data_IF_828303574698
#
_entry.id   IF_828303574698
#
_cell.length_a   1.000
_cell.length_b   1.000
_cell.length_c   1.000
_cell.angle_alpha   90.00
_cell.angle_beta   90.00
_cell.angle_gamma   90.00
#
_symmetry.space_group_name_H-M   'P 1'
#
loop_
_entity.id
_entity.type
_entity.pdbx_description
1 polymer ?
#
# COMPACT_ATOMS: atom_id res chain seq x y z
N UNK A 1 -13.67 14.65 15.86
CA UNK A 1 -13.37 15.03 14.36
C UNK A 1 -13.38 14.90 13.08
N UNK A 2 -11.53 14.52 13.28
CA UNK A 2 -11.17 14.01 11.64
C UNK A 2 -11.52 12.94 11.08
N UNK A 3 -12.16 11.64 11.69
CA UNK A 3 -13.03 10.40 11.42
C UNK A 3 -13.83 10.67 10.29
N UNK A 4 -14.60 12.35 10.39
CA UNK A 4 -15.52 12.09 9.27
C UNK A 4 -15.41 12.44 8.05
N UNK A 5 -13.96 12.81 7.67
CA UNK A 5 -13.21 13.47 6.49
C UNK A 5 -12.73 12.61 5.85
N UNK A 6 -12.43 11.41 6.14
CA UNK A 6 -11.63 10.46 5.56
C UNK A 6 -12.46 9.46 4.67
N UNK A 7 -11.77 9.39 3.55
CA UNK A 7 -12.19 8.32 2.63
C UNK A 7 -12.51 7.29 3.09
N UNK A 8 -12.69 6.21 2.27
CA UNK A 8 -13.30 4.62 3.14
C UNK A 8 -11.77 4.17 2.81
N UNK A 9 -10.73 4.45 1.73
CA UNK A 9 -9.48 3.64 1.46
C UNK A 9 -8.72 4.46 2.71
N UNK A 10 -8.86 5.74 3.04
CA UNK A 10 -7.97 6.24 4.17
C UNK A 10 -8.82 5.68 5.69
N UNK A 11 -9.87 5.90 5.63
CA UNK A 11 -10.48 4.79 6.89
C UNK A 11 -9.23 3.28 6.97
N UNK A 12 -9.77 2.76 5.83
CA UNK A 12 -8.99 1.10 6.43
C UNK A 12 -7.96 1.51 6.64
N UNK A 13 -7.25 2.15 5.97
CA UNK A 13 -5.71 2.18 6.27
C UNK A 13 -5.77 2.52 7.70
N UNK A 14 -5.78 3.70 8.02
CA UNK A 14 -5.77 4.44 9.62
C UNK A 14 -6.39 2.91 10.51
N UNK A 15 -7.00 2.18 9.89
CA UNK A 15 -7.47 0.79 11.25
C UNK A 15 -6.49 -0.15 11.07
N UNK A 16 -6.08 -0.29 10.11
CA UNK A 16 -5.00 -1.08 10.35
C UNK A 16 -3.64 -0.94 10.41
N UNK A 17 -3.25 0.38 9.95
CA UNK A 17 -2.11 0.77 10.45
C UNK A 17 -2.10 1.52 11.97
N UNK A 18 -2.91 1.60 12.31
CA UNK A 18 -2.77 2.46 13.69
C UNK A 18 -2.65 1.22 15.18
N UNK A 19 -3.14 0.50 15.03
CA UNK A 19 -2.21 -0.77 15.97
C UNK A 19 -1.46 -1.13 15.85
N UNK A 20 -0.55 -1.02 14.81
CA UNK A 20 0.97 -1.67 14.52
C UNK A 20 1.55 -0.92 14.83
N UNK A 21 1.37 0.74 14.77
CA UNK A 21 2.00 1.77 15.09
C UNK A 21 2.15 2.67 16.53
N UNK A 22 0.87 2.13 17.53
CA UNK A 22 0.42 2.23 18.82
C UNK A 22 1.34 1.96 20.00
N UNK A 23 1.97 2.39 20.68
CA UNK A 23 2.93 2.47 21.48
C UNK A 23 4.31 2.47 20.96
N UNK A 24 4.62 2.57 19.75
CA UNK A 24 6.14 2.97 18.68
C UNK A 24 6.40 4.10 18.96
N UNK A 25 7.79 4.50 18.91
CA UNK A 25 8.09 5.62 18.79
C UNK A 25 7.67 6.04 17.03
N UNK A 26 8.03 7.47 16.62
CA UNK A 26 8.05 7.41 15.09
C UNK A 26 8.72 7.21 14.54
N UNK A 27 8.13 6.49 13.35
CA UNK A 27 8.67 5.78 12.49
C UNK A 27 8.38 5.86 10.37
N UNK A 28 9.74 5.93 10.10
CA UNK A 28 9.52 6.45 8.45
C UNK A 28 7.62 5.60 7.74
N UNK A 29 7.09 6.05 6.39
CA UNK A 29 6.03 5.15 6.18
C UNK A 29 6.42 4.89 5.22
N UNK A 30 5.98 4.07 4.52
CA UNK A 30 6.03 3.38 3.18
C UNK A 30 4.47 3.26 2.48
N UNK A 31 3.94 4.34 2.14
CA UNK A 31 3.06 3.47 1.38
C UNK A 31 2.91 3.38 0.28
N UNK A 32 2.29 2.32 -0.58
CA UNK A 32 2.12 1.76 -1.87
C UNK A 32 1.09 1.15 -2.06
N UNK A 33 0.01 1.93 -3.26
CA UNK A 33 -0.89 1.70 -4.15
C UNK A 33 -0.64 1.64 -5.74
N UNK A 34 -1.15 1.02 -6.47
CA UNK A 34 -1.23 0.68 -7.85
C UNK A 34 -2.24 1.55 -7.86
N UNK A 35 -3.25 1.88 -7.86
CA UNK A 35 -4.08 2.96 -8.49
C UNK A 35 -4.77 4.15 -7.60
N UNK A 36 -4.25 3.97 -6.67
CA UNK A 36 -4.05 5.55 -5.88
C UNK A 36 -5.68 5.90 -5.32
N UNK A 37 -5.97 7.33 -5.29
CA UNK A 37 -6.59 8.00 -5.33
C UNK A 37 -8.21 7.67 -6.55
N UNK A 38 -7.96 6.78 -7.28
CA UNK A 38 -8.70 6.39 -8.18
C UNK A 38 -10.35 7.08 -8.43
N UNK A 39 -10.99 6.43 -7.35
CA UNK A 39 -12.32 6.73 -7.00
C UNK A 39 -12.43 8.41 -6.81
N UNK A 40 -11.76 9.21 -5.78
CA UNK A 40 -12.05 10.37 -6.04
C UNK A 40 -11.03 11.73 -7.45
N UNK A 41 -10.45 10.48 -8.34
CA UNK A 41 -9.76 11.56 -9.31
C UNK A 41 -10.87 11.51 -10.11
N UNK A 42 -11.82 9.58 -10.16
CA UNK A 42 -12.75 9.75 -11.40
C UNK A 42 -13.95 10.70 -10.86
N UNK A 43 -14.37 11.54 -9.68
CA UNK A 43 -15.70 11.72 -9.08
C UNK A 43 -14.86 13.71 -9.56
N UNK A 44 -13.64 13.83 -9.68
CA UNK A 44 -13.04 14.97 -10.34
C UNK A 44 -13.68 15.51 -11.75
N UNK A 45 -12.99 14.17 -12.14
CA UNK A 45 -13.67 13.72 -13.65
C UNK A 45 -14.80 14.22 -14.14
N UNK A 46 -15.98 13.60 -13.38
CA UNK A 46 -17.12 13.94 -13.61
C UNK A 46 -17.55 15.01 -13.28
N UNK A 47 -17.12 15.42 -12.41
CA UNK A 47 -17.82 17.73 -11.88
C UNK A 47 -17.09 18.29 -13.15
N UNK A 48 -15.50 17.71 -13.59
CA UNK A 48 -15.44 18.68 -14.67
C UNK A 48 -16.16 18.41 -16.14
N UNK A 49 -16.78 17.19 -16.20
CA UNK A 49 -17.44 16.85 -17.34
C UNK A 49 -18.28 17.50 -17.46
N UNK A 50 -19.22 17.68 -16.39
CA UNK A 50 -20.50 18.30 -16.00
C UNK A 50 -20.56 19.96 -15.97
N UNK A 51 -19.04 20.63 -16.41
CA UNK A 51 -19.25 22.13 -16.04
C UNK A 51 -18.98 22.36 -14.40
N UNK A 52 -19.55 21.62 -13.23
CA UNK A 52 -19.31 21.79 -11.85
C UNK A 52 -17.55 22.31 -11.38
N UNK A 53 -18.04 23.70 -10.51
CA UNK A 53 -16.55 23.76 -10.05
C UNK A 53 -15.96 22.59 -8.94
N UNK A 54 -14.78 22.20 -9.37
CA UNK A 54 -13.88 21.20 -8.46
C UNK A 54 -13.53 21.97 -7.16
N UNK A 55 -14.04 20.65 -6.08
CA UNK A 55 -13.84 20.69 -4.91
C UNK A 55 -11.98 21.03 -4.19
N UNK A 56 -11.41 22.52 -3.94
CA UNK A 56 -10.40 22.12 -3.09
C UNK A 56 -9.85 21.58 -2.85
N UNK A 57 -11.00 20.51 -1.54
CA UNK A 57 -10.62 19.93 -0.47
C UNK A 57 -10.15 18.66 -1.55
N UNK A 58 -11.06 18.24 -2.40
CA UNK A 58 -11.46 16.82 -3.00
C UNK A 58 -9.92 16.85 -3.54
N UNK A 59 -9.36 18.09 -4.37
CA UNK A 59 -8.46 17.82 -5.65
C UNK A 59 -7.23 18.33 -4.78
N UNK A 60 -7.38 18.51 -3.50
CA UNK A 60 -5.93 18.42 -2.61
C UNK A 60 -5.53 17.32 -2.34
N UNK A 61 -6.33 16.55 -2.02
CA UNK A 61 -6.89 14.61 -1.63
C UNK A 61 -6.35 14.13 -2.48
N UNK A 62 -6.25 14.22 -3.80
CA UNK A 62 -6.66 13.38 -4.95
C UNK A 62 -5.26 12.97 -5.51
N UNK A 63 -3.99 13.45 -5.08
CA UNK A 63 -2.44 13.21 -4.98
C UNK A 63 -2.26 11.54 -4.62
N UNK A 64 -1.34 11.09 -4.96
CA UNK A 64 -1.32 9.80 -4.61
C UNK A 64 -0.66 9.53 -2.87
N UNK A 65 0.43 10.36 -2.21
CA UNK A 65 0.68 10.49 -1.31
C UNK A 65 -0.18 11.27 -0.27
N UNK A 66 -1.44 11.60 -0.84
CA UNK A 66 -2.40 12.05 0.07
C UNK A 66 -2.66 10.89 1.32
N UNK A 67 -3.04 9.96 1.28
CA UNK A 67 -2.58 9.13 2.77
C UNK A 67 -1.51 9.06 3.64
N UNK A 68 -0.31 9.40 2.83
CA UNK A 68 0.82 9.17 3.70
C UNK A 68 1.20 10.51 4.48
N UNK A 69 0.90 11.84 3.62
CA UNK A 69 0.27 13.26 3.83
C UNK A 69 -0.49 13.22 5.40
N UNK A 70 -1.84 12.70 5.09
CA UNK A 70 -2.95 12.36 6.29
C UNK A 70 -2.35 11.72 7.70
N UNK A 71 -1.78 10.33 7.42
CA UNK A 71 -1.08 10.15 8.27
C UNK A 71 0.08 10.85 9.29
N UNK A 72 0.91 11.35 8.74
CA UNK A 72 1.90 11.96 9.11
C UNK A 72 0.86 13.50 10.03
N UNK A 73 0.29 14.41 9.64
CA UNK A 73 -0.52 15.33 10.34
C UNK A 73 -1.29 14.81 11.23
N UNK A 74 -1.91 13.56 11.55
CA UNK A 74 -3.14 12.61 12.27
C UNK A 74 -2.14 12.11 13.57
N UNK A 75 -0.58 11.61 13.00
CA UNK A 75 -0.19 10.96 14.26
C UNK A 75 1.18 11.88 14.44
N UNK A 76 0.84 13.59 14.09
CA UNK A 76 1.85 14.27 14.38
C UNK A 76 3.34 13.84 14.16
N UNK A 77 3.56 12.76 13.24
CA UNK A 77 5.20 12.90 13.02
C UNK A 77 5.61 13.44 11.63
N UNK A 78 6.81 13.65 12.17
CA UNK A 78 7.69 14.37 10.78
C UNK A 78 8.63 13.45 10.21
N UNK A 79 8.62 12.47 10.33
CA UNK A 79 9.76 11.08 9.57
C UNK A 79 9.02 11.15 8.25
N UNK A 80 10.12 10.36 7.81
CA UNK A 80 10.18 10.54 6.27
C UNK A 80 9.39 9.40 5.68
N UNK A 81 8.40 9.78 4.78
CA UNK A 81 6.90 9.53 4.21
C UNK A 81 7.07 9.68 2.62
N UNK A 82 7.63 8.04 2.18
CA UNK A 82 7.50 7.94 0.70
C UNK A 82 5.63 7.23 0.17
N UNK A 83 5.31 7.79 -0.86
CA UNK A 83 4.64 7.30 -1.45
C UNK A 83 4.78 6.38 -2.66
N UNK A 84 4.44 5.21 -3.15
CA UNK A 84 5.17 4.22 -4.12
C UNK A 84 3.71 3.95 -4.82
N UNK A 85 3.47 4.15 -6.67
CA UNK A 85 2.78 3.38 -7.23
C UNK A 85 3.59 2.27 -7.85
N UNK A 86 3.41 0.99 -7.95
CA UNK A 86 3.61 0.05 -8.58
C UNK A 86 2.93 -1.17 -9.57
N UNK A 87 3.73 -1.69 -10.34
CA UNK A 87 2.45 -2.54 -10.75
C UNK A 87 1.94 -3.77 -9.67
N UNK A 88 1.86 -4.98 -10.37
CA UNK A 88 1.24 -6.01 -9.82
C UNK A 88 2.42 -6.26 -8.00
N UNK A 89 3.45 -5.78 -8.34
CA UNK A 89 4.57 -6.06 -7.48
C UNK A 89 4.89 -5.00 -6.53
N UNK A 90 4.27 -4.17 -6.01
CA UNK A 90 3.94 -3.14 -4.82
C UNK A 90 4.01 -3.35 -4.09
N UNK A 91 3.76 -4.61 -3.65
CA UNK A 91 4.18 -5.61 -1.80
C UNK A 91 5.66 -5.17 -1.84
N UNK A 92 6.51 -5.98 -3.00
CA UNK A 92 7.68 -6.32 -3.02
C UNK A 92 8.78 -5.19 -2.81
N UNK A 93 8.62 -4.09 -3.67
CA UNK A 93 8.85 -2.62 -3.99
C UNK A 93 8.61 -1.52 -2.81
N UNK A 94 7.51 -2.34 -1.76
CA UNK A 94 7.63 -1.60 -0.60
C UNK A 94 8.12 -1.92 0.44
N UNK A 95 8.57 -3.21 0.72
CA UNK A 95 9.18 -3.70 1.50
C UNK A 95 11.17 -4.04 1.20
N UNK A 96 11.24 -4.00 -0.34
CA UNK A 96 12.48 -2.96 -0.76
C UNK A 96 12.79 -1.49 -0.44
N UNK A 97 11.78 -0.62 -0.59
CA UNK A 97 12.19 0.93 -0.22
C UNK A 97 12.31 0.73 1.59
N UNK A 98 11.66 0.09 2.10
CA UNK A 98 11.85 -0.28 3.73
C UNK A 98 13.24 -0.57 4.21
N UNK A 99 13.51 -1.96 3.13
CA UNK A 99 14.95 -2.13 3.67
C UNK A 99 15.71 -1.07 3.16
N UNK A 100 15.62 0.05 2.72
CA UNK A 100 16.51 0.83 2.34
C UNK A 100 16.46 2.20 3.76
N UNK A 101 15.20 2.17 4.43
CA UNK A 101 14.92 3.07 5.09
C UNK A 101 16.03 2.64 6.42
N UNK A 102 15.78 1.27 6.60
CA UNK A 102 16.40 0.44 7.41
C UNK A 102 17.49 0.47 7.17
N UNK A 103 18.49 0.52 6.41
CA UNK A 103 19.67 0.82 5.98
C UNK A 103 20.18 1.90 6.29
N UNK A 104 19.46 2.78 6.31
CA UNK A 104 19.94 4.47 6.20
C UNK A 104 20.10 4.78 7.67
N UNK A 105 19.51 3.78 8.43
CA UNK A 105 19.63 4.10 10.08
C UNK A 105 18.36 3.99 11.05
N UNK A 106 17.23 3.68 10.38
CA UNK A 106 16.02 3.52 10.84
C UNK A 106 15.74 2.37 11.70
N UNK A 107 15.70 2.50 12.45
CA UNK A 107 15.21 0.97 13.83
C UNK A 107 14.07 0.34 13.52
N UNK A 108 12.80 0.90 12.69
CA UNK A 108 11.59 0.35 12.08
C UNK A 108 10.89 1.29 11.32
N UNK A 109 10.58 0.78 10.19
CA UNK A 109 9.21 1.13 8.96
C UNK A 109 8.19 1.01 8.82
N UNK A 110 7.37 1.47 9.24
CA UNK A 110 5.92 1.49 8.91
C UNK A 110 5.48 1.41 6.98
N UNK A 111 5.22 0.15 7.21
CA UNK A 111 4.59 -0.18 5.65
C UNK A 111 3.25 -0.46 5.19
N UNK A 112 2.66 0.56 4.52
CA UNK A 112 0.54 0.38 4.06
C UNK A 112 0.67 0.10 2.80
N UNK A 113 -0.07 -1.14 2.39
CA UNK A 113 -0.29 -1.33 0.99
C UNK A 113 -2.26 -1.21 0.80
N UNK A 114 -2.41 -0.06 0.18
CA UNK A 114 -4.13 -0.31 -0.08
C UNK A 114 -4.10 0.35 -1.26
N UNK A 115 -5.57 -0.42 -1.52
CA UNK A 115 -6.83 -0.49 -2.98
C UNK A 115 -8.04 -0.14 -2.74
N UNK A 116 -8.84 0.40 -3.42
CA UNK A 116 -10.55 0.74 -3.49
C UNK A 116 -10.55 -0.11 -4.80
N UNK A 117 -11.81 -0.53 -4.59
CA UNK A 117 -12.63 -1.47 -5.68
C UNK A 117 -12.79 0.16 -6.62
N UNK A 118 -12.21 0.00 -8.32
CA UNK A 118 -12.59 1.15 -8.86
C UNK A 118 -14.06 1.37 -9.46
N UNK A 119 -14.06 2.47 -9.73
CA UNK A 119 -15.49 2.89 -10.45
C UNK A 119 -16.15 1.91 -10.93
N UNK A 120 -17.25 1.86 -10.98
CA UNK A 120 -18.33 0.53 -12.10
C UNK A 120 -17.54 1.26 -13.82
N UNK A 121 -17.36 2.20 -13.95
CA UNK A 121 -16.84 2.45 -15.86
C UNK A 121 -15.35 2.26 -15.72
N UNK A 122 -14.59 1.76 -14.69
CA UNK A 122 -13.33 1.54 -14.67
C UNK A 122 -12.85 -0.21 -15.08
N UNK A 123 -13.72 -1.02 -14.75
CA UNK A 123 -14.06 -2.43 -14.20
C UNK A 123 -13.77 -3.17 -15.71
N UNK A 124 -13.73 -2.97 -16.84
CA UNK A 124 -13.26 -3.30 -18.23
C UNK A 124 -11.53 -2.95 -18.05
N UNK A 125 -11.17 -2.58 -17.67
CA UNK A 125 -9.54 -2.30 -17.36
C UNK A 125 -8.78 -2.59 -16.16
N UNK A 126 -9.36 -2.60 -14.92
CA UNK A 126 -8.95 -2.60 -13.53
C UNK A 126 -9.72 -4.18 -12.91
N UNK A 127 -8.77 -5.03 -13.25
CA UNK A 127 -9.20 -6.09 -12.51
C UNK A 127 -8.51 -7.14 -11.52
N UNK A 128 -7.32 -6.10 -11.40
CA UNK A 128 -6.56 -6.67 -10.30
C UNK A 128 -7.19 -6.48 -8.99
N UNK A 129 -8.51 -5.27 -8.60
CA UNK A 129 -8.65 -5.07 -7.19
C UNK A 129 -10.05 -5.85 -7.23
N UNK A 130 -10.37 -7.15 -6.58
CA UNK A 130 -11.50 -7.35 -6.64
C UNK A 130 -12.33 -7.18 -5.34
N UNK A 131 -11.63 -6.43 -4.48
CA UNK A 131 -12.57 -5.89 -3.45
C UNK A 131 -11.19 -4.76 -3.13
N UNK A 132 -11.99 -3.80 -2.15
CA UNK A 132 -11.23 -2.61 -1.42
C UNK A 132 -10.51 -3.42 -0.16
N UNK A 133 -9.22 -3.34 0.45
CA UNK A 133 -8.39 -3.75 1.11
C UNK A 133 -7.06 -2.70 1.36
N UNK A 134 -7.07 -3.03 2.60
CA UNK A 134 -5.62 -2.16 3.21
C UNK A 134 -4.81 -3.35 3.93
N UNK A 135 -3.39 -3.26 4.03
CA UNK A 135 -2.36 -4.14 5.14
C UNK A 135 -1.24 -3.29 5.60
N UNK A 136 -1.13 -3.66 6.40
CA UNK A 136 0.06 -2.83 7.57
C UNK A 136 0.94 -3.53 8.21
N UNK A 137 1.61 -3.59 7.52
CA UNK A 137 3.38 -4.40 8.32
C UNK A 137 4.31 -3.19 8.71
N UNK A 138 4.60 -3.51 10.21
CA UNK A 138 6.11 -2.84 10.75
C UNK A 138 7.59 -3.75 10.28
N UNK A 139 8.36 -3.10 9.48
CA UNK A 139 9.41 -3.92 9.12
C UNK A 139 10.74 -3.30 10.24
N UNK A 140 11.71 -4.14 11.06
CA UNK A 140 12.84 -4.14 11.38
C UNK A 140 14.03 -5.03 10.58
N UNK A 141 14.91 -4.40 10.71
CA UNK A 141 16.06 -4.76 10.79
C UNK A 141 16.65 -5.98 10.86
N UNK A 142 16.91 -7.35 10.45
CA UNK A 142 16.44 -8.46 11.10
C UNK A 142 17.11 -9.67 9.57
N UNK A 143 16.87 -11.46 9.92
CA UNK A 143 17.08 -12.06 9.14
C UNK A 143 16.08 -13.00 9.26
N UNK A 144 15.21 -13.02 9.66
CA UNK A 144 14.16 -13.80 9.63
C UNK A 144 13.39 -14.17 8.47
N UNK A 145 13.76 -13.32 7.64
CA UNK A 145 13.07 -13.42 5.84
C UNK A 145 13.79 -12.86 4.85
N UNK A 146 13.88 -13.42 3.91
CA UNK A 146 14.59 -13.15 2.52
C UNK A 146 14.09 -12.99 1.41
N UNK A 147 14.05 -11.43 0.70
CA UNK A 147 13.61 -11.52 -0.16
C UNK A 147 14.21 -11.26 -1.64
N UNK A 148 14.26 -12.03 -2.64
CA UNK A 148 14.87 -12.46 -3.63
C UNK A 148 14.37 -12.15 -5.01
N UNK A 149 14.57 -11.76 -5.91
CA UNK A 149 14.15 -11.54 -7.69
C UNK A 149 14.88 -12.02 -8.34
N UNK A 150 14.16 -12.66 -9.44
CA UNK A 150 14.69 -13.16 -11.05
C UNK A 150 13.69 -13.15 -12.00
N UNK A 151 14.34 -12.70 -13.00
CA UNK A 151 13.54 -12.70 -14.26
C UNK A 151 12.46 -13.89 -14.05
N UNK A 152 11.67 -13.79 -14.84
CA UNK A 152 10.11 -14.88 -14.65
C UNK A 152 9.11 -14.79 -15.53
N UNK A 153 8.34 -15.35 -16.04
CA UNK A 153 7.55 -15.48 -17.03
C UNK A 153 6.18 -15.44 -16.05
N UNK A 154 4.66 -15.33 -17.24
CA UNK A 154 3.61 -15.16 -16.65
C UNK A 154 3.39 -16.45 -15.50
N UNK A 155 2.86 -16.21 -14.08
CA UNK A 155 2.03 -16.64 -13.12
C UNK A 155 0.61 -16.67 -13.49
N UNK A 156 0.06 -18.15 -13.05
CA UNK A 156 -1.00 -18.18 -13.11
C UNK A 156 -1.75 -16.92 -11.88
N UNK A 157 -3.09 -16.96 -12.36
CA UNK A 157 -4.07 -15.89 -11.30
C UNK A 157 -3.56 -16.15 -9.65
N UNK A 158 -3.81 -14.68 -9.30
CA UNK A 158 -4.19 -15.60 -7.59
C UNK A 158 -5.33 -14.87 -7.38
N UNK A 159 -5.58 -15.91 -5.95
CA UNK A 159 -7.00 -15.75 -5.62
C UNK A 159 -7.02 -14.51 -5.20
N UNK A 160 -6.28 -14.19 -4.39
CA UNK A 160 -5.64 -12.66 -3.07
C UNK A 160 -4.85 -11.93 -3.48
N UNK A 161 -5.15 -10.39 -3.94
CA UNK A 161 -3.80 -9.44 -3.59
C UNK A 161 -2.82 -9.77 -3.16
N UNK A 162 -1.98 -9.57 -3.19
CA UNK A 162 -0.42 -9.78 -2.98
C UNK A 162 0.05 -9.60 -1.22
N UNK A 163 -0.46 -8.38 -0.63
CA UNK A 163 -0.25 -7.82 0.51
C UNK A 163 -1.14 -9.04 1.33
N UNK A 164 -2.66 -9.20 0.82
CA UNK A 164 -3.27 -10.31 1.99
C UNK A 164 -2.35 -11.69 1.63
N UNK A 165 -1.93 -11.97 0.37
CA UNK A 165 -1.28 -13.06 0.52
C UNK A 165 -0.18 -13.16 1.29
N UNK A 166 0.41 -12.53 1.24
CA UNK A 166 1.67 -12.37 2.62
C UNK A 166 1.06 -12.23 3.87
N UNK A 167 -0.10 -11.49 4.36
CA UNK A 167 -0.60 -11.93 5.73
C UNK A 167 -0.80 -13.77 5.73
N UNK A 168 -1.53 -14.06 4.92
CA UNK A 168 -1.52 -15.56 5.09
C UNK A 168 -0.65 -15.96 5.43
N UNK A 169 0.58 -16.25 4.12
CA UNK A 169 1.63 -16.61 4.55
C UNK A 169 2.47 -16.68 6.28
N UNK A 170 2.31 -15.40 6.69
CA UNK A 170 2.97 -15.14 8.46
C UNK A 170 2.02 -16.00 9.17
N UNK A 171 0.70 -15.55 8.72
CA UNK A 171 -0.24 -16.32 10.07
C UNK A 171 0.35 -17.85 9.61
N UNK A 172 0.09 -18.84 8.43
CA UNK A 172 0.15 -20.05 8.47
C UNK A 172 1.70 -20.30 8.17
N UNK A 173 2.79 -19.45 8.65
CA UNK A 173 4.29 -20.00 8.86
C UNK A 173 5.15 -20.41 7.67
N UNK A 174 4.31 -20.21 6.50
CA UNK A 174 4.69 -20.73 5.45
C UNK A 174 5.86 -20.25 5.07
N UNK A 175 7.11 -21.78 4.63
CA UNK A 175 8.30 -21.64 5.06
C UNK A 175 8.76 -20.59 3.73
N UNK A 176 8.46 -20.67 2.71
CA UNK A 176 8.47 -19.83 1.03
C UNK A 176 7.25 -19.92 0.33
N UNK A 177 7.09 -18.66 -0.11
CA UNK A 177 6.23 -18.65 -1.20
C UNK A 177 6.89 -17.50 -2.48
N UNK A 178 6.11 -17.93 -3.57
CA UNK A 178 6.64 -17.10 -4.50
C UNK A 178 5.77 -16.05 -5.45
N UNK A 179 5.75 -15.00 -5.51
CA UNK A 179 4.88 -14.06 -5.93
C UNK A 179 5.34 -13.57 -7.37
N UNK A 180 4.56 -13.13 -8.90
CA UNK A 180 5.23 -13.20 -10.06
C UNK A 180 4.50 -12.50 -10.74
N UNK A 181 4.85 -11.68 -11.87
CA UNK A 181 4.35 -10.71 -12.64
C UNK A 181 4.55 -10.98 -13.59
N UNK A 182 4.36 -10.61 -15.37
CA UNK A 182 4.73 -10.46 -16.36
C UNK A 182 6.10 -10.64 -16.73
N UNK A 183 7.05 -10.13 -16.06
CA UNK A 183 8.53 -9.68 -16.10
C UNK A 183 9.63 -10.45 -15.15
N UNK A 184 9.14 -10.45 -14.20
CA UNK A 184 9.91 -10.99 -12.69
C UNK A 184 9.54 -11.65 -11.74
N UNK A 185 9.99 -12.70 -11.09
CA UNK A 185 9.54 -13.47 -9.83
C UNK A 185 10.29 -13.12 -8.53
N UNK A 186 9.64 -12.83 -7.66
CA UNK A 186 9.82 -12.76 -6.56
C UNK A 186 9.89 -14.26 -5.74
N UNK A 187 10.92 -14.27 -4.83
CA UNK A 187 10.99 -15.58 -4.10
C UNK A 187 10.92 -14.57 -2.31
N UNK A 188 9.80 -15.67 -1.78
CA UNK A 188 10.24 -15.06 -0.34
C UNK A 188 10.43 -16.53 0.59
N UNK A 189 11.33 -15.71 1.58
CA UNK A 189 11.66 -17.10 2.32
C UNK A 189 11.52 -16.91 3.70
N UNK A 190 11.32 -17.96 4.78
CA UNK A 190 11.55 -17.55 6.02
C UNK A 190 12.84 -18.24 6.67
N UNK A 191 13.21 -17.80 7.06
CA UNK A 191 14.73 -18.27 8.00
C UNK A 191 13.94 -19.21 9.21
N UNK A 192 13.98 -20.81 9.01
CA UNK A 192 13.98 -21.45 9.96
C UNK A 192 14.53 -21.23 11.27
#
# INVERSE_FOLDING_TARGET
MQRRRLSPMARAVFECAWPVAQGQPPMPLVYASRHGETTRNFGLLQSLAAGEPLSPTAFGLSVHNALAGQWSIIRRETTESIALSADDDGLEHAFLEAGLLLADGHDNVLVVLAEERPPAPYSPWIEDVPFSYAAAFRLRAGADWRLEISPGAAAAPRPWPNALNLLRHLNLQTPSWRHANHARQWLWTRSA
#
